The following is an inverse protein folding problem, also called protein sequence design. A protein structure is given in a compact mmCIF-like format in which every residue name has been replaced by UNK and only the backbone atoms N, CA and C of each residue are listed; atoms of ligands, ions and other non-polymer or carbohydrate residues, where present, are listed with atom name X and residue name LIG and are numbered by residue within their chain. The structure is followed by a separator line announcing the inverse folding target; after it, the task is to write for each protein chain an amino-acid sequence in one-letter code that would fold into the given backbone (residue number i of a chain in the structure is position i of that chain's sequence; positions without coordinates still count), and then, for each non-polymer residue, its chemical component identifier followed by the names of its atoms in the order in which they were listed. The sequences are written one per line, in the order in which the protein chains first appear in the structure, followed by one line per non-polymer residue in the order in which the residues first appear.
data_IF_403380663825
#
_entry.id   IF_403380663825
#
_cell.length_a   1.000
_cell.length_b   1.000
_cell.length_c   1.000
_cell.angle_alpha   90.00
_cell.angle_beta   90.00
_cell.angle_gamma   90.00
#
_symmetry.space_group_name_H-M   'P 1'
#
loop_
_entity.id
_entity.type
_entity.pdbx_description
1 polymer ?
#
# COMPACT_ATOMS: atom_id res chain seq x y z
N UNK A 1 -14.41 1.49 -4.28
CA UNK A 1 -14.17 3.06 -4.01
C UNK A 1 -12.65 3.65 -4.50
N UNK A 2 -12.71 4.47 -5.68
CA UNK A 2 -11.49 5.40 -5.86
C UNK A 2 -11.57 6.62 -6.14
N UNK A 3 -10.60 7.40 -5.75
CA UNK A 3 -10.62 9.29 -6.37
C UNK A 3 -11.04 9.17 -7.85
N UNK A 4 -11.67 10.36 -8.42
CA UNK A 4 -12.01 10.63 -9.52
C UNK A 4 -10.71 11.31 -10.01
N UNK A 5 -9.61 11.52 -9.14
CA UNK A 5 -8.68 12.42 -10.01
C UNK A 5 -7.49 11.25 -10.22
N UNK A 6 -7.23 11.67 -11.75
CA UNK A 6 -5.80 10.75 -11.97
C UNK A 6 -4.69 11.26 -12.12
N UNK A 7 -3.62 10.26 -11.71
CA UNK A 7 -2.45 10.21 -11.81
C UNK A 7 -1.83 10.55 -13.38
N UNK A 8 -0.44 11.21 -13.17
CA UNK A 8 -0.10 11.88 -14.38
C UNK A 8 0.67 10.80 -15.52
N UNK A 9 1.53 9.67 -13.80
CA UNK A 9 2.54 8.64 -14.70
C UNK A 9 1.43 7.75 -14.49
N UNK A 10 0.91 6.99 -15.17
CA UNK A 10 -0.24 5.37 -15.10
C UNK A 10 0.96 4.56 -14.56
N UNK A 11 1.49 4.37 -15.19
CA UNK A 11 2.31 2.99 -15.80
C UNK A 11 3.70 3.17 -14.53
N UNK A 12 4.34 4.17 -14.34
CA UNK A 12 5.06 4.27 -13.22
C UNK A 12 4.38 4.12 -11.38
N UNK A 13 3.65 4.91 -11.21
CA UNK A 13 2.36 5.01 -10.39
C UNK A 13 1.92 3.38 -9.96
N UNK A 14 1.33 2.80 -11.09
CA UNK A 14 0.69 1.54 -10.94
C UNK A 14 1.78 0.36 -10.45
N UNK A 15 3.40 0.69 -11.16
CA UNK A 15 4.01 -0.08 -10.43
C UNK A 15 4.70 0.12 -8.94
N UNK A 16 4.34 0.84 -8.58
CA UNK A 16 4.68 1.33 -7.14
C UNK A 16 3.58 1.29 -6.12
N UNK A 17 2.40 1.36 -6.77
CA UNK A 17 1.37 0.76 -5.99
C UNK A 17 1.24 -0.60 -5.82
N UNK A 18 1.83 -1.68 -7.02
CA UNK A 18 1.49 -3.25 -7.14
C UNK A 18 2.71 -3.66 -5.77
N UNK A 19 4.06 -3.11 -6.14
CA UNK A 19 5.12 -3.14 -5.58
C UNK A 19 4.55 -3.16 -3.76
N UNK A 20 4.27 -1.66 -3.37
CA UNK A 20 4.22 -1.66 -2.04
C UNK A 20 3.19 -2.85 -1.41
N UNK A 21 1.70 -2.57 -2.41
CA UNK A 21 1.15 -3.78 -1.96
C UNK A 21 0.96 -5.01 -2.05
N UNK A 22 2.08 -5.34 -2.68
CA UNK A 22 2.22 -7.11 -2.39
C UNK A 22 3.44 -7.42 -1.53
N UNK A 23 4.11 -6.03 -0.52
CA UNK A 23 4.92 -6.30 0.11
C UNK A 23 3.93 -5.94 1.48
N UNK A 24 2.88 -5.29 1.85
CA UNK A 24 2.03 -5.23 2.51
C UNK A 24 1.11 -6.47 2.82
N UNK A 25 0.79 -7.05 1.62
CA UNK A 25 0.10 -8.41 1.91
C UNK A 25 0.43 -9.92 2.17
N UNK A 26 2.39 -9.65 2.25
CA UNK A 26 2.70 -10.82 2.79
C UNK A 26 2.99 -10.52 4.54
N UNK A 27 3.10 -9.42 4.59
CA UNK A 27 3.06 -8.89 6.15
C UNK A 27 1.93 -8.99 6.67
N UNK A 28 0.81 -8.62 6.35
CA UNK A 28 -0.28 -8.94 6.93
C UNK A 28 -0.97 -10.35 6.80
N UNK A 29 -0.79 -11.17 6.23
CA UNK A 29 -0.98 -12.85 6.11
C UNK A 29 -0.27 -13.27 6.93
N UNK A 30 0.82 -12.60 7.44
CA UNK A 30 1.79 -13.35 8.53
C UNK A 30 1.24 -13.34 9.53
N UNK A 31 0.37 -12.05 10.18
CA UNK A 31 -0.32 -11.82 11.57
C UNK A 31 -0.75 -13.27 12.46
N UNK A 32 -0.41 -12.81 13.56
CA UNK A 32 -1.71 -14.35 14.24
C UNK A 32 -3.50 -13.91 14.51
N UNK A 33 -3.59 -14.51 15.08
CA UNK A 33 -4.96 -14.38 15.33
C UNK A 33 -5.29 -13.09 16.44
N UNK A 34 -4.63 -12.42 16.59
CA UNK A 34 -5.12 -11.31 17.36
C UNK A 34 -5.33 -10.04 15.97
N UNK A 35 -4.77 -9.84 15.20
CA UNK A 35 -4.07 -9.09 14.16
C UNK A 35 -3.64 -9.74 13.03
N UNK A 36 -4.19 -9.55 11.44
CA UNK A 36 -3.43 -10.22 10.43
C UNK A 36 -3.71 -8.13 9.81
N UNK A 37 -2.89 -7.04 9.83
CA UNK A 37 -2.41 -5.98 9.56
C UNK A 37 -1.10 -5.29 8.76
N UNK A 38 -0.79 -4.71 7.93
CA UNK A 38 -0.12 -4.21 7.84
C UNK A 38 0.12 -2.61 6.83
N UNK A 39 0.53 -1.71 7.34
CA UNK A 39 0.74 -0.46 6.64
C UNK A 39 2.10 -0.05 6.24
N UNK A 40 2.07 0.42 4.89
CA UNK A 40 3.36 1.21 4.28
C UNK A 40 3.37 2.18 3.51
N UNK A 41 4.49 2.61 2.95
CA UNK A 41 4.75 3.63 2.36
C UNK A 41 5.56 3.78 0.92
N UNK A 42 5.59 3.67 -0.21
CA UNK A 42 6.75 4.11 -0.86
C UNK A 42 6.56 5.58 -2.20
N UNK A 43 7.69 5.69 -2.69
CA UNK A 43 7.62 7.00 -3.13
C UNK A 43 7.30 6.36 -4.90
N UNK A 44 6.88 7.68 -5.70
CA UNK A 44 6.35 7.11 -6.74
C UNK A 44 6.94 8.40 -7.68
N UNK A 45 6.67 7.98 -9.09
CA UNK A 45 6.99 9.23 -10.09
C UNK A 45 6.31 10.58 -10.06
N UNK A 46 6.83 11.26 -10.39
CA UNK A 46 6.66 13.00 -9.87
C UNK A 46 6.28 13.36 -8.67
N UNK A 47 7.25 12.74 -7.57
CA UNK A 47 7.56 13.43 -5.93
C UNK A 47 6.29 13.08 -5.11
N UNK A 48 5.44 11.93 -5.87
CA UNK A 48 4.05 11.60 -4.74
C UNK A 48 4.62 10.78 -4.11
N UNK A 49 3.99 10.16 -2.79
CA UNK A 49 4.13 9.26 -1.91
C UNK A 49 2.65 8.28 -1.98
N UNK A 50 3.07 7.07 -2.42
CA UNK A 50 1.43 6.31 -2.24
C UNK A 50 1.62 5.58 -0.52
N UNK A 51 0.57 6.17 0.36
CA UNK A 51 0.64 5.41 1.40
C UNK A 51 -0.48 4.49 1.09
N UNK A 52 -0.54 2.95 1.68
CA UNK A 52 -1.25 1.82 1.59
C UNK A 52 -1.61 0.89 2.63
N UNK A 53 -2.61 0.16 3.12
CA UNK A 53 -2.68 -0.56 4.08
C UNK A 53 -3.18 -2.41 3.73
N UNK A 54 -3.24 -3.07 3.96
CA UNK A 54 -3.53 -4.87 3.82
C UNK A 54 -4.04 -4.88 5.04
N UNK A 55 -5.13 -5.65 4.88
CA UNK A 55 -5.93 -6.07 6.21
C UNK A 55 -6.90 -7.24 6.04
N UNK A 56 -6.56 -8.14 6.69
CA UNK A 56 -7.45 -9.66 7.10
C UNK A 56 -8.38 -9.59 8.39
N UNK A 57 -9.36 -10.15 8.27
CA UNK A 57 -9.75 -10.63 9.28
C UNK A 57 -9.18 -11.64 10.60
N UNK A 58 -8.80 -11.66 11.28
CA UNK A 58 -7.40 -11.99 12.14
C UNK A 58 -8.15 -14.33 12.40
N UNK A 59 -9.50 -14.23 11.91
CA UNK A 59 -9.84 -15.92 11.90
C UNK A 59 -9.00 -16.47 10.40
N UNK A 60 -8.56 -15.85 9.40
CA UNK A 60 -7.73 -16.46 8.47
C UNK A 60 -6.70 -17.13 8.48
N UNK A 61 -6.56 -18.33 7.52
CA UNK A 61 -5.52 -18.75 7.32
C UNK A 61 -4.04 -17.90 7.08
N UNK A 62 -3.01 -17.67 7.30
CA UNK A 62 -2.06 -17.25 6.60
C UNK A 62 -2.19 -17.29 4.76
N UNK A 63 -2.36 -18.72 4.42
CA UNK A 63 -3.25 -18.93 3.24
C UNK A 63 -4.49 -18.36 2.43
N UNK A 64 -5.10 -18.38 3.11
CA UNK A 64 -6.65 -17.46 2.63
C UNK A 64 -6.67 -16.14 2.83
N UNK A 65 -5.54 -15.57 3.98
CA UNK A 65 -5.72 -14.19 3.78
C UNK A 65 -4.67 -13.64 2.25
N UNK A 66 -3.78 -14.51 2.34
CA UNK A 66 -3.24 -13.98 1.18
C UNK A 66 -4.05 -14.42 -0.18
N UNK A 67 -4.46 -15.07 -0.51
CA UNK A 67 -5.69 -15.56 -1.63
C UNK A 67 -6.55 -14.39 -1.59
N UNK A 68 -7.12 -13.81 -0.39
CA UNK A 68 -8.48 -12.62 -0.42
C UNK A 68 -7.74 -11.13 -0.66
N UNK A 69 -6.46 -11.25 -0.16
CA UNK A 69 -5.36 -9.78 -0.37
C UNK A 69 -5.19 -9.77 -1.84
N UNK A 70 -4.75 -11.19 -2.63
CA UNK A 70 -4.81 -10.92 -4.05
C UNK A 70 -5.57 -10.94 -5.10
N UNK A 71 -6.41 -11.39 -4.62
CA UNK A 71 -7.49 -11.11 -5.38
C UNK A 71 -8.09 -9.42 -5.20
N UNK A 72 -8.11 -8.46 -4.52
CA UNK A 72 -8.53 -7.76 -4.11
C UNK A 72 -7.75 -6.55 -4.71
N UNK A 73 -6.33 -6.67 -4.65
CA UNK A 73 -4.85 -6.13 -5.54
C UNK A 73 -5.31 -6.24 -6.82
N UNK A 74 -5.74 -7.40 -7.33
CA UNK A 74 -5.81 -7.71 -8.98
C UNK A 74 -7.19 -7.05 -9.16
N UNK A 75 -7.96 -6.82 -8.45
CA UNK A 75 -9.65 -6.06 -8.99
C UNK A 75 -9.03 -4.51 -8.69
N UNK A 76 -8.26 -4.17 -7.43
CA UNK A 76 -7.72 -2.62 -8.02
C UNK A 76 -6.62 -2.55 -9.14
N UNK A 77 -6.45 -3.50 -9.85
CA UNK A 77 -5.49 -3.40 -11.08
C UNK A 77 -6.80 -3.17 -11.96
N UNK A 78 -7.92 -3.40 -11.70
CA UNK A 78 -9.18 -3.76 -12.79
C UNK A 78 -9.74 -2.05 -12.70
N UNK A 79 -9.94 -1.60 -11.78
CA UNK A 79 -10.94 -0.36 -11.63
C UNK A 79 -10.23 0.70 -11.72
N UNK A 80 -8.67 0.94 -11.29
CA UNK A 80 -8.44 2.24 -10.25
C UNK A 80 -7.10 2.13 -10.40
N UNK A 81 -6.35 1.70 -12.05
CA UNK A 81 -4.98 1.69 -12.32
C UNK A 81 -4.13 3.30 -12.54
N UNK A 82 -5.17 4.51 -12.63
CA UNK A 82 -5.38 5.44 -13.08
C UNK A 82 -5.45 6.41 -12.23
N UNK A 83 -6.15 5.89 -10.84
CA UNK A 83 -6.58 6.69 -9.82
C UNK A 83 -5.64 6.62 -9.14
N UNK A 84 -5.69 8.15 -8.09
CA UNK A 84 -4.76 8.64 -7.19
C UNK A 84 -5.05 7.96 -5.63
N UNK A 85 -6.07 6.79 -5.43
CA UNK A 85 -6.64 6.49 -4.48
C UNK A 85 -7.50 5.42 -4.93
N UNK A 86 -7.25 4.26 -3.98
CA UNK A 86 -8.32 3.22 -4.44
C UNK A 86 -8.23 2.27 -3.35
N UNK A 87 -9.56 1.68 -3.12
CA UNK A 87 -9.86 1.02 -1.97
C UNK A 87 -10.95 -0.38 -2.66
N UNK A 88 -10.69 -1.41 -2.23
CA UNK A 88 -11.16 -2.95 -2.72
C UNK A 88 -11.36 -3.34 -1.04
N UNK A 89 -12.83 -3.79 -0.51
CA UNK A 89 -13.07 -4.78 0.52
C UNK A 89 -13.76 -5.71 0.48
N UNK A 90 -13.55 -6.39 0.74
CA UNK A 90 -14.00 -8.01 0.46
C UNK A 90 -14.48 -7.92 2.19
N UNK A 91 -16.00 -9.39 2.64
CA UNK A 91 -16.02 -9.47 3.75
C UNK A 91 -14.90 -9.94 5.06
N UNK A 92 -13.85 -10.56 4.35
CA UNK A 92 -12.69 -11.12 5.12
C UNK A 92 -11.40 -10.46 4.65
N UNK A 93 -11.60 -9.38 3.87
CA UNK A 93 -9.83 -8.73 3.67
C UNK A 93 -10.39 -7.27 3.19
N UNK A 94 -9.24 -6.08 3.32
CA UNK A 94 -9.30 -4.65 2.84
C UNK A 94 -7.90 -4.60 2.44
N UNK A 95 -8.24 -3.92 1.13
CA UNK A 95 -7.30 -3.52 0.26
C UNK A 95 -7.36 -1.95 0.09
N UNK A 96 -6.30 -0.93 0.54
CA UNK A 96 -5.92 0.11 0.21
C UNK A 96 -5.08 1.12 0.11
N UNK A 97 -5.05 2.13 -1.18
CA UNK A 97 -4.38 3.04 -1.55
C UNK A 97 -4.62 4.54 -1.29
N UNK A 98 -3.79 5.25 -0.76
CA UNK A 98 -3.81 7.06 -1.02
C UNK A 98 -2.50 7.49 -1.81
N UNK A 99 -3.05 8.85 -2.08
CA UNK A 99 -1.70 9.43 -1.77
C UNK A 99 -1.25 10.34 -0.67
N UNK A 100 -2.63 10.49 -0.15
CA UNK A 100 -2.60 10.76 1.46
C UNK A 100 -2.44 10.24 2.79
N UNK A 101 -1.77 10.01 3.39
CA UNK A 101 -1.50 9.47 4.86
C UNK A 101 -3.20 8.91 5.32
N UNK A 102 -3.52 7.87 5.51
CA UNK A 102 -4.59 7.69 6.10
C UNK A 102 -4.88 6.71 7.54
N UNK A 103 -3.84 6.50 7.65
CA UNK A 103 -3.32 6.28 9.53
C UNK A 103 -2.64 6.41 10.03
N UNK A 104 -2.65 5.86 11.47
CA UNK A 104 -2.02 6.57 12.09
C UNK A 104 -0.68 5.52 12.13
N UNK A 105 1.02 6.35 12.61
CA UNK A 105 1.81 5.77 12.18
C UNK A 105 1.80 5.14 13.81
N UNK A 106 2.03 3.93 14.49
CA UNK A 106 2.58 3.41 16.11
C UNK A 106 3.84 4.50 16.05
N UNK A 107 3.84 5.12 17.22
CA UNK A 107 4.82 5.79 18.07
C UNK A 107 6.25 5.03 18.32
N UNK A 108 7.38 5.23 17.22
CA UNK A 108 8.25 4.24 16.87
C UNK A 108 8.61 3.68 15.73
N UNK A 109 7.83 3.51 15.05
CA UNK A 109 7.76 3.18 13.19
C UNK A 109 7.95 4.04 12.85
N UNK A 110 8.71 5.81 13.12
CA UNK A 110 9.00 6.83 12.19
C UNK A 110 9.34 6.64 11.16
N UNK A 111 8.92 7.20 9.97
CA UNK A 111 10.14 6.60 8.62
C UNK A 111 10.80 7.52 8.41
N UNK A 112 12.10 7.10 8.43
CA UNK A 112 13.24 7.93 8.66
C UNK A 112 13.13 8.91 7.20
N UNK A 113 13.15 10.49 7.61
CA UNK A 113 13.41 11.13 6.30
C UNK A 113 13.79 10.91 5.57
N UNK A 114 13.71 11.38 4.24
CA UNK A 114 14.41 10.60 3.15
C UNK A 114 16.20 11.52 3.37
N UNK A 115 17.10 10.19 2.86
CA UNK A 115 18.57 10.37 3.60
C UNK A 115 18.93 11.67 2.22
N UNK A 116 18.84 12.77 2.55
CA UNK A 116 18.99 14.14 1.97
C UNK A 116 21.16 13.70 1.48
N UNK A 117 20.91 13.33 0.31
CA UNK A 117 22.60 13.06 -0.41
C UNK A 117 23.16 14.48 -0.08
N UNK A 118 23.98 14.48 1.10
CA UNK A 118 24.95 15.87 1.04
C UNK A 118 25.95 15.58 -0.47
N UNK A 119 25.28 16.49 -1.46
CA UNK A 119 26.47 16.59 -2.36
C UNK A 119 27.76 17.13 -1.57
N UNK A 120 28.50 16.18 -1.87
CA UNK A 120 30.28 16.55 -1.57
C UNK A 120 31.01 17.63 -2.53
N UNK A 121 30.62 18.59 -1.97
CA UNK A 121 31.13 19.62 -2.94
C UNK A 121 32.99 19.55 -3.14
N UNK A 122 33.31 18.72 -4.05
CA UNK A 122 34.59 18.78 -4.57
C UNK A 122 35.27 20.08 -4.42
N UNK A 123 36.26 20.43 -3.66
CA UNK A 123 37.04 21.55 -3.94
C UNK A 123 38.12 21.24 -5.41
#
# INVERSE_FOLDING_TARGET
MYSLTNVSDENGFKRSVTKLLDSLQDKAAAGDSRRKYATGKISAPNFQTIYALSQCTPDLSQTDCSYCLRNASARIGQCCQESQGGRVIYPSCNFRYEINQFYEIPIGEDPSPPKVIRLIRVK
#
